data_IF_100854646677
#
_entry.id   IF_100854646677
#
_cell.length_a   1.000
_cell.length_b   1.000
_cell.length_c   1.000
_cell.angle_alpha   90.00
_cell.angle_beta   90.00
_cell.angle_gamma   90.00
#
_symmetry.space_group_name_H-M   'P 1'
#
loop_
_entity.id
_entity.type
_entity.pdbx_description
1 polymer ?
#
# COMPACT_ATOMS: atom_id res chain seq x y z
N UNK A 1 -11.15 10.40 -8.23
CA UNK A 1 -10.77 9.72 -9.55
C UNK A 1 -9.51 10.20 -9.52
N UNK A 2 -8.88 11.43 -9.76
CA UNK A 2 -7.43 12.25 -10.19
C UNK A 2 -6.60 11.48 -9.49
N UNK A 3 -7.41 11.53 -8.06
CA UNK A 3 -5.97 11.42 -6.78
C UNK A 3 -5.38 9.76 -6.82
N UNK A 4 -6.47 8.88 -7.01
CA UNK A 4 -6.57 7.39 -7.32
C UNK A 4 -5.49 6.98 -8.86
N UNK A 5 -5.93 7.99 -9.75
CA UNK A 5 -5.37 7.35 -10.99
C UNK A 5 -3.95 8.06 -10.84
N UNK A 6 -3.39 9.16 -10.65
CA UNK A 6 -1.79 9.46 -9.94
C UNK A 6 -1.48 8.78 -9.22
N UNK A 7 -1.96 8.08 -7.73
CA UNK A 7 -1.32 6.80 -7.02
C UNK A 7 -1.06 5.50 -7.80
N UNK A 8 -2.21 5.19 -8.79
CA UNK A 8 -1.63 3.95 -9.13
C UNK A 8 -0.73 4.25 -10.39
N UNK A 9 -0.25 5.38 -11.41
CA UNK A 9 0.73 6.04 -11.96
C UNK A 9 1.57 5.75 -11.28
N UNK A 10 1.85 6.43 -9.81
CA UNK A 10 3.40 6.46 -9.08
C UNK A 10 3.67 5.15 -8.93
N UNK A 11 2.90 4.22 -8.19
CA UNK A 11 2.81 3.41 -8.19
C UNK A 11 3.64 2.26 -9.24
N UNK A 12 3.04 2.37 -10.64
CA UNK A 12 3.42 1.53 -11.74
C UNK A 12 4.45 1.99 -11.84
N UNK A 13 5.17 3.42 -12.10
CA UNK A 13 6.62 3.90 -12.14
C UNK A 13 7.74 3.39 -10.75
N UNK A 14 7.58 3.23 -9.63
CA UNK A 14 8.22 2.31 -8.28
C UNK A 14 8.21 1.04 -8.67
N UNK A 15 7.05 0.33 -8.92
CA UNK A 15 7.41 -0.81 -9.87
C UNK A 15 8.58 -0.76 -10.59
N UNK A 16 8.28 -0.46 -11.82
CA UNK A 16 9.37 -0.32 -12.77
C UNK A 16 10.75 -0.64 -11.73
N UNK A 17 11.08 -0.07 -11.42
CA UNK A 17 12.60 0.65 -10.69
C UNK A 17 12.78 -0.77 -9.58
N UNK A 18 11.44 -1.65 -9.12
CA UNK A 18 11.87 -2.68 -8.32
C UNK A 18 12.15 -3.88 -8.68
N UNK A 19 12.20 -4.00 -9.40
CA UNK A 19 11.96 -5.83 -10.52
C UNK A 19 13.11 -6.72 -9.72
N UNK A 20 14.78 -5.97 -9.95
CA UNK A 20 15.89 -6.65 -9.59
C UNK A 20 16.31 -6.19 -8.19
N UNK A 21 15.59 -5.59 -7.05
CA UNK A 21 16.16 -5.40 -5.66
C UNK A 21 15.60 -6.08 -4.89
N UNK A 22 16.29 -5.94 -3.76
CA UNK A 22 15.76 -6.56 -1.90
C UNK A 22 14.80 -5.73 -1.30
N UNK A 23 14.32 -5.48 -2.37
CA UNK A 23 13.18 -4.04 -1.87
C UNK A 23 11.21 -4.67 -2.28
N UNK A 24 11.02 -4.17 -0.87
CA UNK A 24 9.02 -4.85 -0.97
C UNK A 24 8.45 -4.40 -2.15
N UNK A 25 7.88 -5.18 -2.86
CA UNK A 25 6.83 -4.83 -4.20
C UNK A 25 5.57 -4.55 -3.82
N UNK A 26 5.40 -2.86 -4.33
CA UNK A 26 4.12 -2.02 -4.14
C UNK A 26 3.11 -3.15 -5.00
N UNK A 27 1.98 -3.00 -3.71
CA UNK A 27 0.73 -3.70 -4.49
C UNK A 27 -0.47 -2.50 -4.64
N UNK A 28 -1.42 -2.70 -5.54
CA UNK A 28 -1.91 -1.51 -5.79
C UNK A 28 -2.91 -1.04 -4.56
N UNK A 29 -3.22 0.37 -4.62
CA UNK A 29 -3.82 0.96 -3.44
C UNK A 29 -5.08 0.50 -2.95
N UNK A 30 -5.40 0.42 -1.73
CA UNK A 30 -6.64 0.22 -0.96
C UNK A 30 -7.04 1.52 -0.81
N UNK A 31 -8.21 1.89 -1.35
CA UNK A 31 -9.17 3.01 -0.65
C UNK A 31 -9.33 2.55 0.59
N UNK A 32 -8.74 3.57 1.57
CA UNK A 32 -9.72 4.02 3.22
C UNK A 32 -11.20 4.48 2.73
N UNK A 33 -12.20 3.91 3.09
CA UNK A 33 -13.19 4.72 3.71
C UNK A 33 -13.20 5.51 4.84
N UNK A 34 -13.56 6.15 5.42
CA UNK A 34 -13.61 7.20 6.53
C UNK A 34 -13.40 6.34 7.95
N UNK A 35 -13.75 5.05 7.76
CA UNK A 35 -14.14 4.30 9.21
C UNK A 35 -12.87 3.81 9.62
N UNK A 36 -11.99 4.50 9.32
CA UNK A 36 -10.68 5.05 10.77
C UNK A 36 -11.04 5.85 11.64
N UNK A 37 -12.21 5.40 12.32
CA UNK A 37 -12.67 6.34 13.22
C UNK A 37 -12.16 7.47 14.27
N UNK A 38 -10.63 7.40 14.03
CA UNK A 38 -9.79 8.66 14.57
C UNK A 38 -9.31 10.02 13.75
N UNK A 39 -10.14 9.14 12.42
CA UNK A 39 -9.12 10.66 11.16
C UNK A 39 -9.80 11.82 11.21
N UNK A 40 -11.00 11.77 11.58
CA UNK A 40 -11.92 12.81 10.52
C UNK A 40 -11.95 13.83 11.57
N UNK A 41 -12.01 14.09 12.90
CA UNK A 41 -12.83 14.87 13.73
C UNK A 41 -11.22 16.61 14.08
N UNK A 42 -11.05 17.14 12.20
CA UNK A 42 -10.79 18.06 12.52
C UNK A 42 -11.44 19.10 10.96
N UNK A 43 -12.34 19.54 11.25
CA UNK A 43 -13.68 19.99 10.39
C UNK A 43 -13.49 20.52 8.88
N UNK A 44 -12.08 20.86 8.75
CA UNK A 44 -11.65 21.84 7.51
C UNK A 44 -10.43 21.10 6.59
N UNK A 45 -10.18 19.43 7.16
CA UNK A 45 -8.90 19.10 6.13
C UNK A 45 -9.37 17.66 5.38
N UNK A 46 -9.57 17.84 4.51
CA UNK A 46 -10.56 16.51 3.93
C UNK A 46 -8.43 15.54 3.24
N UNK A 47 -8.81 15.06 4.25
CA UNK A 47 -7.52 13.89 3.88
C UNK A 47 -7.71 12.77 2.88
N UNK A 48 -7.34 12.28 2.36
CA UNK A 48 -7.16 11.68 1.17
C UNK A 48 -6.16 10.67 1.28
N UNK A 49 -6.08 9.41 1.81
CA UNK A 49 -5.73 8.07 2.21
C UNK A 49 -5.61 6.55 1.81
N UNK A 50 -4.44 6.54 0.91
CA UNK A 50 -4.84 5.44 0.51
C UNK A 50 -3.77 4.14 1.22
N UNK A 51 -4.03 2.99 1.62
CA UNK A 51 -3.16 2.23 2.02
C UNK A 51 -2.55 1.11 0.61
N UNK A 52 -0.91 1.04 0.54
CA UNK A 52 -0.22 0.65 0.20
C UNK A 52 0.23 -0.54 -0.10
N UNK A 53 -0.32 -1.83 0.23
CA UNK A 53 0.56 -3.21 0.83
C UNK A 53 2.12 -2.96 0.07
N UNK A 54 2.79 -4.19 0.74
CA UNK A 54 4.25 -3.93 1.09
C UNK A 54 4.12 -5.43 0.72
N UNK A 55 4.30 -6.33 -0.56
CA UNK A 55 4.98 -7.62 -0.58
C UNK A 55 6.13 -7.76 -0.13
N UNK A 56 6.88 -8.77 0.53
CA UNK A 56 8.33 -9.03 1.25
C UNK A 56 9.09 -9.61 -0.31
N UNK A 57 10.16 -9.05 -0.35
CA UNK A 57 11.24 -9.81 -1.55
C UNK A 57 11.05 -11.38 -1.53
N UNK A 58 11.25 -11.84 -2.69
CA UNK A 58 11.27 -13.22 -2.65
C UNK A 58 12.43 -13.83 -1.61
N UNK A 59 11.93 -14.89 -0.78
CA UNK A 59 12.73 -15.41 0.28
C UNK A 59 12.97 -14.61 1.24
N UNK A 60 12.21 -13.57 1.89
CA UNK A 60 11.67 -12.67 2.92
C UNK A 60 10.68 -13.02 4.07
N UNK A 61 9.39 -13.33 3.24
CA UNK A 61 8.48 -14.62 3.97
C UNK A 61 9.09 -16.21 4.26
N UNK A 62 8.19 -16.38 5.59
CA UNK A 62 7.87 -17.58 5.66
C UNK A 62 6.81 -17.92 6.26
N UNK A 63 5.56 -18.83 6.15
CA UNK A 63 5.08 -19.73 6.81
C UNK A 63 5.54 -20.84 7.99
N UNK A 64 5.15 -20.68 8.86
CA UNK A 64 5.15 -21.49 10.44
C UNK A 64 4.61 -22.24 10.29
N UNK A 65 5.37 -23.67 10.17
CA UNK A 65 4.31 -25.07 10.10
C UNK A 65 3.70 -25.35 11.40
N UNK A 66 2.51 -25.21 12.17
CA UNK A 66 2.29 -26.10 13.28
C UNK A 66 2.17 -27.56 13.24
N UNK A 67 3.57 -27.89 14.05
CA UNK A 67 3.97 -29.66 14.33
C UNK A 67 2.51 -30.40 14.62
N UNK A 68 2.59 -31.40 14.06
CA UNK A 68 1.78 -32.42 14.46
C UNK A 68 2.02 -33.42 15.74
#
# INVERSE_FOLDING_TARGET
>A
KLVKDLVDELLSACQSFSVSTFKPRLQPAIGMGCIYEGWSARHNNVLYRLLVPLQPPPGHAFCLELGT
#
